data_IF_761285400961
#
_entry.id   IF_761285400961
#
_cell.length_a   1.000
_cell.length_b   1.000
_cell.length_c   1.000
_cell.angle_alpha   90.00
_cell.angle_beta   90.00
_cell.angle_gamma   90.00
#
_symmetry.space_group_name_H-M   'P 1'
#
loop_
_entity.id
_entity.type
_entity.pdbx_description
1 polymer ?
#
# COMPACT_ATOMS: atom_id res chain seq x y z
N UNK A 1 -22.67 12.71 -43.49
CA UNK A 1 -22.75 13.62 -42.35
C UNK A 1 -22.42 12.94 -41.60
N UNK A 2 -21.85 13.00 -40.57
CA UNK A 2 -21.42 12.17 -39.16
C UNK A 2 -22.53 12.08 -38.11
N UNK A 3 -22.69 10.66 -38.00
CA UNK A 3 -22.94 10.24 -36.52
C UNK A 3 -21.71 10.23 -35.40
N UNK A 4 -22.28 10.99 -34.28
CA UNK A 4 -21.43 11.22 -33.31
C UNK A 4 -21.39 9.74 -32.80
N UNK A 5 -20.57 9.57 -32.79
CA UNK A 5 -19.60 8.08 -31.56
C UNK A 5 -19.72 8.60 -30.14
N UNK A 6 -20.27 8.59 -29.07
CA UNK A 6 -20.90 9.01 -27.80
C UNK A 6 -20.71 7.33 -27.18
N UNK A 7 -19.61 6.27 -26.93
CA UNK A 7 -19.48 5.29 -26.47
C UNK A 7 -18.04 5.43 -26.18
N UNK A 8 -17.32 6.14 -24.94
CA UNK A 8 -16.31 5.69 -23.97
C UNK A 8 -16.97 4.89 -23.22
N UNK A 9 -17.23 3.49 -23.17
CA UNK A 9 -17.40 2.73 -22.57
C UNK A 9 -16.24 1.94 -22.46
N UNK A 10 -15.67 1.80 -20.85
CA UNK A 10 -14.60 1.01 -20.92
C UNK A 10 -14.83 -0.37 -21.05
N UNK A 11 -14.06 -1.14 -22.00
CA UNK A 11 -15.14 -2.55 -22.15
C UNK A 11 -14.39 -3.62 -21.31
N UNK A 12 -14.14 -3.29 -20.05
CA UNK A 12 -13.76 -3.91 -18.84
C UNK A 12 -14.79 -4.23 -17.91
N UNK A 13 -15.99 -3.35 -18.41
CA UNK A 13 -16.83 -3.55 -17.06
C UNK A 13 -17.60 -5.20 -17.24
N UNK A 14 -17.82 -5.44 -18.33
CA UNK A 14 -18.28 -6.74 -18.69
C UNK A 14 -17.48 -7.96 -18.71
N UNK A 15 -16.53 -8.04 -18.99
CA UNK A 15 -15.56 -8.99 -18.71
C UNK A 15 -15.20 -9.75 -16.95
N UNK A 16 -15.10 -8.14 -16.26
CA UNK A 16 -14.88 -8.13 -14.76
C UNK A 16 -16.00 -9.13 -14.37
N UNK A 17 -17.62 -9.42 -15.11
CA UNK A 17 -18.49 -9.92 -14.33
C UNK A 17 -18.85 -11.58 -14.67
N UNK A 18 -17.93 -11.69 -16.54
CA UNK A 18 -18.26 -12.55 -17.03
C UNK A 18 -16.89 -13.99 -16.86
N UNK A 19 -16.22 -13.69 -15.91
CA UNK A 19 -14.43 -14.62 -15.64
C UNK A 19 -15.30 -15.56 -14.49
N UNK A 20 -16.66 -15.98 -13.52
CA UNK A 20 -16.53 -16.38 -12.69
C UNK A 20 -16.42 -17.76 -12.66
N UNK A 21 -15.67 -18.51 -13.96
CA UNK A 21 -15.91 -19.96 -14.15
C UNK A 21 -14.39 -20.42 -14.42
N UNK A 22 -13.09 -19.69 -13.73
CA UNK A 22 -12.51 -20.48 -13.15
C UNK A 22 -11.54 -19.91 -12.39
N UNK A 23 -11.55 -21.05 -11.29
CA UNK A 23 -11.44 -20.87 -9.77
C UNK A 23 -10.61 -20.40 -9.02
N UNK A 24 -10.70 -18.54 -8.83
CA UNK A 24 -9.99 -17.98 -8.28
C UNK A 24 -10.71 -17.95 -6.97
N UNK A 25 -10.25 -18.01 -5.61
CA UNK A 25 -10.52 -17.74 -4.47
C UNK A 25 -10.59 -16.04 -4.56
N UNK A 26 -11.36 -15.93 -3.82
CA UNK A 26 -12.07 -14.40 -3.87
C UNK A 26 -11.27 -13.99 -3.00
N UNK A 27 -10.00 -13.13 -4.11
CA UNK A 27 -9.10 -11.80 -3.67
C UNK A 27 -9.79 -10.87 -3.06
N UNK A 28 -10.73 -10.77 -2.23
CA UNK A 28 -11.53 -9.82 -1.39
C UNK A 28 -10.21 -8.78 -1.42
N UNK A 29 -10.08 -7.42 -1.94
CA UNK A 29 -9.07 -6.25 -1.42
C UNK A 29 -9.84 -5.72 0.14
N UNK A 30 -8.95 -5.65 0.89
CA UNK A 30 -9.88 -4.69 2.06
C UNK A 30 -10.15 -3.49 1.78
N UNK A 31 -11.65 -3.04 1.85
CA UNK A 31 -11.97 -2.18 2.28
C UNK A 31 -11.98 -1.33 3.79
N UNK A 32 -11.78 0.25 3.55
CA UNK A 32 -11.63 1.28 4.06
C UNK A 32 -10.04 1.50 4.51
N UNK A 33 -9.08 1.89 3.82
CA UNK A 33 -7.91 2.04 4.02
C UNK A 33 -7.78 3.34 5.07
N UNK A 34 -6.67 3.24 5.89
CA UNK A 34 -6.76 4.32 7.18
C UNK A 34 -5.82 5.48 5.49
N UNK A 35 -5.14 5.18 5.25
CA UNK A 35 -4.04 5.93 3.91
C UNK A 35 -4.39 5.44 2.39
N UNK A 36 -4.54 5.83 1.56
CA UNK A 36 -4.06 5.87 0.30
C UNK A 36 -3.39 6.83 -0.91
N UNK A 37 -2.39 6.45 -1.53
CA UNK A 37 -2.02 7.22 -2.13
C UNK A 37 -1.73 6.90 -3.77
N UNK A 38 -1.85 7.88 -4.29
CA UNK A 38 -2.14 7.85 -5.60
C UNK A 38 -0.61 7.73 -6.75
N UNK A 39 0.04 6.76 -7.64
CA UNK A 39 1.14 6.66 -8.04
C UNK A 39 1.29 6.31 -9.57
N UNK A 40 2.29 7.11 -10.50
CA UNK A 40 2.23 6.13 -12.03
C UNK A 40 3.39 5.56 -11.69
N UNK A 41 3.32 4.68 -13.05
CA UNK A 41 4.68 4.12 -13.44
C UNK A 41 5.62 4.69 -13.94
N UNK A 42 6.84 4.89 -14.46
CA UNK A 42 8.55 5.43 -14.41
C UNK A 42 8.42 4.42 -15.82
N UNK A 43 8.95 5.05 -16.97
CA UNK A 43 9.16 4.13 -17.78
C UNK A 43 10.24 3.11 -17.59
N UNK A 44 11.72 3.69 -16.55
CA UNK A 44 12.68 2.91 -16.08
C UNK A 44 12.32 1.51 -15.00
N UNK A 45 11.24 1.83 -14.88
CA UNK A 45 10.92 0.99 -13.71
C UNK A 45 10.20 -0.04 -14.13
N UNK A 46 10.15 -0.70 -15.54
CA UNK A 46 9.93 -2.02 -16.44
C UNK A 46 11.03 -2.39 -16.51
N UNK A 47 11.38 -4.77 -16.77
CA UNK A 47 12.31 -5.07 -16.76
C UNK A 47 11.99 -5.45 -18.59
N UNK A 48 13.14 -6.59 -18.74
CA UNK A 48 12.96 -6.89 -20.02
C UNK A 48 11.80 -6.88 -20.78
N UNK A 49 10.44 -7.52 -19.72
CA UNK A 49 9.31 -8.19 -20.10
C UNK A 49 8.22 -7.09 -20.44
N UNK A 50 8.91 -5.77 -20.07
CA UNK A 50 7.87 -4.99 -20.93
C UNK A 50 6.83 -5.18 -19.08
N UNK A 51 7.13 -5.21 -18.14
CA UNK A 51 6.28 -5.02 -16.95
C UNK A 51 7.03 -4.51 -15.61
N UNK A 52 6.49 -3.76 -14.75
CA UNK A 52 6.79 -3.64 -13.55
C UNK A 52 7.86 -4.50 -13.16
N UNK A 53 9.04 -4.53 -12.81
CA UNK A 53 10.05 -5.33 -12.31
C UNK A 53 9.65 -5.71 -10.56
N UNK A 54 9.89 -7.38 -10.33
CA UNK A 54 8.94 -7.46 -8.73
C UNK A 54 9.42 -6.54 -7.60
N UNK A 55 10.80 -6.13 -7.58
CA UNK A 55 11.49 -5.82 -6.48
C UNK A 55 11.18 -3.69 -6.37
N UNK A 56 10.20 -3.52 -7.56
CA UNK A 56 10.14 -2.34 -7.68
C UNK A 56 8.54 -2.02 -6.88
N UNK A 57 8.15 -3.44 -6.45
CA UNK A 57 6.31 -3.01 -6.16
C UNK A 57 7.38 -2.53 -4.42
N UNK A 58 7.93 -3.25 -4.02
CA UNK A 58 8.36 -2.58 -2.80
C UNK A 58 9.17 -1.45 -2.06
N UNK A 59 9.31 -0.86 -3.58
CA UNK A 59 9.47 0.50 -3.39
C UNK A 59 8.51 1.18 -3.46
N UNK A 60 7.75 0.73 -3.87
CA UNK A 60 5.68 1.86 -4.25
C UNK A 60 5.02 1.18 -2.82
N UNK A 61 5.16 0.07 -2.06
CA UNK A 61 4.75 -0.20 -0.51
C UNK A 61 5.65 0.84 0.39
N UNK A 62 7.14 1.02 0.39
CA UNK A 62 7.74 1.45 0.87
C UNK A 62 7.62 3.31 1.08
N UNK A 63 7.33 3.37 -0.06
CA UNK A 63 6.95 4.78 0.18
C UNK A 63 6.06 5.01 0.21
N UNK A 64 4.62 4.79 0.50
CA UNK A 64 3.10 5.26 0.71
C UNK A 64 3.51 4.54 2.79
N UNK A 65 4.25 3.15 3.02
CA UNK A 65 4.39 3.22 4.56
C UNK A 65 5.35 4.71 4.61
N UNK A 66 6.27 5.12 4.17
CA UNK A 66 6.60 6.33 5.07
C UNK A 66 6.08 7.67 4.98
N UNK A 67 4.81 8.02 3.78
CA UNK A 67 4.41 8.87 3.40
C UNK A 67 3.25 8.59 4.74
N UNK A 68 2.50 7.75 5.21
CA UNK A 68 1.59 7.65 6.42
C UNK A 68 2.27 7.75 7.41
N UNK A 69 3.50 6.90 8.18
CA UNK A 69 4.23 7.59 8.66
C UNK A 69 4.14 8.77 9.17
N UNK A 70 4.38 9.30 8.45
CA UNK A 70 4.67 11.18 8.47
C UNK A 70 3.39 11.74 8.82
N UNK A 71 2.19 11.42 8.27
CA UNK A 71 0.92 12.19 8.31
C UNK A 71 0.67 11.64 9.71
N UNK A 72 0.61 10.70 10.42
CA UNK A 72 0.31 10.03 11.82
C UNK A 72 1.41 10.56 13.14
N UNK A 73 2.71 11.89 12.50
CA UNK A 73 3.57 12.34 13.26
C UNK A 73 4.36 11.00 13.72
N UNK A 74 4.52 9.99 13.57
CA UNK A 74 5.67 8.81 13.60
C UNK A 74 6.90 9.38 12.22
N UNK A 75 7.22 9.84 12.03
CA UNK A 75 8.57 9.94 11.02
C UNK A 75 9.26 8.94 11.40
N UNK A 76 9.71 8.22 10.57
CA UNK A 76 10.82 7.20 10.24
C UNK A 76 12.30 8.07 10.72
N UNK A 77 13.01 8.83 10.06
CA UNK A 77 13.90 9.73 10.29
C UNK A 77 13.97 10.55 11.55
N UNK A 78 13.03 10.56 12.31
CA UNK A 78 13.09 11.05 13.48
C UNK A 78 13.33 10.31 14.70
N UNK A 79 12.46 9.16 14.26
CA UNK A 79 12.93 7.35 15.23
C UNK A 79 14.20 7.22 15.02
N UNK A 80 14.44 7.73 13.67
CA UNK A 80 16.23 7.33 13.46
C UNK A 80 17.09 7.82 14.30
N UNK A 81 17.12 9.27 14.04
CA UNK A 81 17.62 10.30 15.12
C UNK A 81 17.94 9.73 16.73
N UNK A 82 16.53 9.44 16.77
CA UNK A 82 16.25 9.14 18.66
C UNK A 82 16.80 7.84 18.73
N UNK A 83 17.88 6.89 18.14
CA UNK A 83 18.32 5.64 18.01
C UNK A 83 17.22 4.46 17.96
N UNK A 84 16.37 5.12 17.84
CA UNK A 84 14.96 3.94 17.38
C UNK A 84 14.85 3.48 15.86
N UNK A 85 15.22 2.08 15.32
CA UNK A 85 15.03 1.53 14.40
C UNK A 85 13.95 0.76 14.11
N UNK A 86 13.35 1.48 12.82
CA UNK A 86 11.89 0.59 12.44
C UNK A 86 12.92 -0.38 11.54
N UNK A 87 12.54 -1.88 11.60
CA UNK A 87 13.41 -2.74 10.68
C UNK A 87 12.30 -3.77 10.35
N UNK A 88 12.19 -3.98 8.97
CA UNK A 88 11.21 -5.14 8.29
C UNK A 88 11.61 -5.94 8.60
N UNK A 89 11.04 -7.46 9.34
CA UNK A 89 11.40 -8.26 9.90
C UNK A 89 10.93 -9.56 8.54
N UNK A 90 9.82 -9.52 8.03
CA UNK A 90 8.94 -10.57 7.10
C UNK A 90 8.22 -9.21 6.49
N UNK A 91 8.25 -9.72 4.76
CA UNK A 91 8.22 -8.86 3.87
C UNK A 91 6.94 -10.76 3.15
N UNK A 92 5.46 -10.53 3.02
CA UNK A 92 5.22 -11.65 2.23
C UNK A 92 4.07 -10.75 1.40
N UNK A 93 4.61 -10.67 -0.11
CA UNK A 93 3.66 -10.73 -1.57
C UNK A 93 3.04 -11.03 -2.39
N UNK A 94 1.51 -11.55 -2.46
CA UNK A 94 0.95 -11.81 -3.22
C UNK A 94 0.70 -10.81 -4.80
N UNK A 95 1.30 -11.80 -5.74
CA UNK A 95 1.25 -10.59 -6.95
C UNK A 95 0.34 -11.56 -7.78
N UNK A 96 -0.76 -10.81 -8.39
CA UNK A 96 -2.01 -10.84 -9.37
C UNK A 96 -1.86 -10.26 -10.32
N UNK A 97 -1.75 -9.27 -10.70
CA UNK A 97 -2.13 -8.82 -12.13
C UNK A 97 -0.17 -7.44 -12.45
N UNK A 98 -0.08 -7.33 -13.36
CA UNK A 98 1.07 -6.29 -13.90
C UNK A 98 0.70 -5.08 -14.32
N UNK A 99 1.76 -4.34 -13.85
CA UNK A 99 1.80 -2.79 -13.83
C UNK A 99 2.72 -2.59 -15.41
N UNK A 100 2.69 -1.33 -16.24
CA UNK A 100 3.23 -1.28 -16.87
C UNK A 100 3.24 0.33 -17.29
N UNK A 101 4.55 0.47 -17.87
CA UNK A 101 4.56 2.31 -18.36
C UNK A 101 3.83 3.10 -18.57
N UNK A 102 3.08 3.85 -18.10
CA UNK A 102 2.27 5.01 -17.85
C UNK A 102 1.18 4.73 -17.18
N UNK A 103 0.54 3.21 -16.46
CA UNK A 103 -0.23 2.81 -15.66
C UNK A 103 -0.15 4.01 -14.61
N UNK A 104 -1.32 4.58 -14.28
CA UNK A 104 -1.62 4.78 -12.32
C UNK A 104 -2.25 3.90 -11.87
N UNK A 105 -1.75 3.99 -10.71
CA UNK A 105 -2.07 2.97 -9.71
C UNK A 105 -2.27 4.09 -8.57
N UNK A 106 -2.88 3.25 -7.17
CA UNK A 106 -3.03 3.45 -5.83
C UNK A 106 -2.41 2.16 -4.95
N UNK A 107 -1.78 2.86 -3.88
CA UNK A 107 -1.63 1.73 -2.69
C UNK A 107 -2.23 2.00 -1.45
N UNK A 108 -3.31 1.36 -1.09
CA UNK A 108 -3.81 1.41 0.35
C UNK A 108 -3.23 1.00 1.42
N UNK A 109 -3.49 1.62 2.70
CA UNK A 109 -2.56 0.48 3.38
C UNK A 109 -3.72 1.18 4.60
N UNK A 110 -3.38 -0.13 5.64
CA UNK A 110 -3.68 -0.52 6.79
C UNK A 110 -2.59 -0.88 8.13
N UNK A 111 -2.17 -0.02 9.11
CA UNK A 111 -1.56 -0.17 10.07
C UNK A 111 -1.91 -1.32 11.59
N UNK A 112 -1.69 -2.47 11.91
CA UNK A 112 -1.98 -2.78 13.04
C UNK A 112 -0.94 -3.81 13.48
N UNK A 113 -1.64 -3.95 15.01
CA UNK A 113 -0.86 -4.70 15.83
C UNK A 113 -0.70 -6.14 15.73
N UNK A 114 0.54 -6.73 15.57
CA UNK A 114 0.28 -8.13 15.11
C UNK A 114 0.66 -8.72 16.83
N UNK A 115 1.31 -8.41 17.81
CA UNK A 115 2.35 -8.97 18.97
C UNK A 115 2.70 -7.87 19.79
N UNK A 116 3.58 -8.11 20.88
CA UNK A 116 3.33 -7.14 21.70
C UNK A 116 4.99 -6.21 21.02
N UNK A 117 5.39 -7.14 20.40
CA UNK A 117 7.30 -6.54 19.95
C UNK A 117 6.75 -6.13 18.29
N UNK A 118 5.87 -6.51 17.79
CA UNK A 118 5.75 -6.90 16.05
C UNK A 118 4.35 -5.89 15.39
N UNK A 119 4.28 -5.19 14.75
CA UNK A 119 3.41 -4.60 13.66
C UNK A 119 3.19 -5.05 12.15
N UNK A 120 2.06 -5.44 11.94
CA UNK A 120 2.20 -5.08 10.18
C UNK A 120 1.75 -4.25 9.60
N UNK A 121 1.63 -4.02 8.63
CA UNK A 121 1.55 -3.04 7.03
C UNK A 121 0.78 -3.83 6.23
N UNK A 122 -0.55 -3.99 6.64
CA UNK A 122 -1.38 -4.80 5.14
C UNK A 122 -1.38 -3.41 4.00
N UNK A 123 -0.96 -3.99 2.71
CA UNK A 123 -1.24 -3.21 1.61
C UNK A 123 -1.58 -3.92 0.90
N UNK A 124 -2.35 -3.10 -0.17
CA UNK A 124 -2.76 -3.40 -1.38
C UNK A 124 -2.41 -2.61 -2.69
N UNK A 125 -2.37 -2.81 -4.06
CA UNK A 125 -1.93 -2.18 -5.06
C UNK A 125 -3.43 -2.49 -5.89
N UNK A 126 -3.75 -1.23 -6.31
CA UNK A 126 -4.94 -1.87 -7.35
C UNK A 126 -4.69 -0.36 -8.67
N UNK A 127 -4.75 -0.97 -9.98
CA UNK A 127 -4.53 -0.32 -11.16
C UNK A 127 -5.93 0.68 -11.62
N UNK A 128 -5.78 1.88 -11.48
CA UNK A 128 -6.53 2.92 -12.04
C UNK A 128 -7.05 2.63 -13.44
N UNK A 129 -7.91 3.19 -14.19
CA UNK A 129 -9.43 3.58 -12.84
C UNK A 129 -10.43 2.63 -12.05
N UNK A 130 -10.63 1.32 -12.93
CA UNK A 130 -10.77 0.39 -12.98
C UNK A 130 -10.49 -0.36 -11.54
N UNK A 131 -9.93 0.24 -10.67
CA UNK A 131 -9.34 -0.56 -9.14
C UNK A 131 -9.45 -1.87 -9.27
N UNK A 132 -8.32 -2.09 -10.45
CA UNK A 132 -8.48 -3.56 -10.80
C UNK A 132 -7.04 -4.16 -9.88
N UNK A 133 -7.54 -5.27 -8.71
CA UNK A 133 -6.55 -5.64 -7.70
C UNK A 133 -5.11 -5.51 -9.02
N UNK A 134 -4.07 -5.63 -7.97
CA UNK A 134 -1.85 -6.01 -8.45
C UNK A 134 -1.61 -6.76 -8.10
N UNK A 135 -1.57 -6.19 -6.26
CA UNK A 135 -0.97 -7.03 -5.43
C UNK A 135 -1.26 -6.93 -4.14
N UNK A 136 -1.28 -7.97 -3.07
CA UNK A 136 -1.76 -7.56 -1.66
C UNK A 136 -0.30 -7.94 -1.44
N UNK A 137 -0.02 -6.86 0.06
CA UNK A 137 1.23 -7.50 0.77
C UNK A 137 0.92 -7.39 1.94
N UNK A 138 1.87 -7.90 3.18
CA UNK A 138 1.72 -8.24 4.75
C UNK A 138 3.38 -7.55 4.76
N UNK A 139 3.51 -6.38 4.85
CA UNK A 139 4.96 -6.24 6.23
C UNK A 139 5.04 -5.80 7.39
N UNK A 140 5.52 -7.12 8.13
CA UNK A 140 5.96 -6.88 9.55
C UNK A 140 7.21 -6.24 9.99
N UNK A 141 7.02 -5.45 10.72
CA UNK A 141 8.22 -5.05 10.75
C UNK A 141 8.34 -4.90 12.69
N UNK A 142 9.14 -4.44 12.86
CA UNK A 142 9.68 -4.34 14.56
C UNK A 142 10.35 -2.87 14.95
N UNK A 143 10.26 -2.59 16.25
CA UNK A 143 11.32 -1.43 16.71
C UNK A 143 12.60 -1.96 17.29
N UNK A 144 13.99 -1.28 17.11
CA UNK A 144 14.97 -1.76 17.93
C UNK A 144 15.26 -0.85 18.42
N UNK A 145 15.96 -0.52 19.86
CA UNK A 145 16.04 0.53 20.55
C UNK A 145 17.31 0.53 20.29
N UNK A 146 18.36 1.90 20.96
CA UNK A 146 19.78 1.95 20.85
C UNK A 146 20.38 0.97 21.01
N UNK A 147 20.32 0.15 21.94
CA UNK A 147 20.90 -1.38 22.23
C UNK A 147 20.78 -3.01 21.31
N UNK A 148 19.77 -2.27 19.93
CA UNK A 148 19.76 -3.53 19.01
C UNK A 148 18.76 -4.02 19.41
N UNK A 149 18.04 -4.13 20.90
CA UNK A 149 16.86 -4.68 21.04
C UNK A 149 15.63 -4.43 20.75
N UNK A 150 14.52 -5.72 20.23
CA UNK A 150 13.34 -5.32 19.82
C UNK A 150 12.32 -4.75 21.37
N UNK A 151 11.72 -3.11 20.64
CA UNK A 151 11.27 -2.63 21.35
C UNK A 151 10.40 -1.21 20.80
N UNK A 152 8.79 -1.33 21.08
CA UNK A 152 7.91 -0.99 20.39
C UNK A 152 7.87 0.55 21.48
N UNK A 153 8.53 1.83 20.57
CA UNK A 153 7.73 3.24 21.54
C UNK A 153 6.68 3.06 22.13
N UNK A 154 6.34 3.24 22.93
CA UNK A 154 5.04 3.85 23.70
C UNK A 154 4.26 4.97 22.42
N UNK A 155 4.90 6.04 21.79
CA UNK A 155 3.94 6.41 20.63
C UNK A 155 3.44 6.03 19.73
N UNK A 156 4.30 4.31 19.25
CA UNK A 156 4.03 3.75 18.06
C UNK A 156 2.91 3.50 18.96
N UNK A 157 2.36 2.54 19.85
CA UNK A 157 1.51 1.50 20.57
C UNK A 157 0.56 2.12 20.74
N UNK A 158 1.06 3.75 21.48
CA UNK A 158 -0.85 4.43 20.99
C UNK A 158 -1.42 4.87 19.62
N UNK A 159 -0.80 4.45 18.63
CA UNK A 159 -0.51 4.62 16.84
C UNK A 159 -1.51 3.71 16.12
N UNK A 160 -0.99 2.21 17.50
CA UNK A 160 -1.18 0.79 16.61
C UNK A 160 -2.83 0.62 17.77
N UNK A 161 -2.68 0.79 18.68
CA UNK A 161 -3.86 0.43 19.77
C UNK A 161 -5.14 0.98 19.22
N UNK A 162 -4.80 2.93 18.81
CA UNK A 162 -6.03 3.51 18.07
C UNK A 162 -6.72 3.20 17.02
N UNK A 163 -6.62 2.04 16.24
CA UNK A 163 -6.61 2.10 14.72
C UNK A 163 -8.77 2.13 14.82
N UNK A 164 -9.12 2.78 14.89
CA UNK A 164 -10.18 3.79 13.84
C UNK A 164 -10.93 4.90 13.95
N UNK A 165 -10.67 5.64 12.93
CA UNK A 165 -11.42 6.58 12.67
C UNK A 165 -11.06 8.05 13.41
N UNK A 166 -10.24 8.80 13.56
CA UNK A 166 -10.80 10.46 13.69
C UNK A 166 -9.78 11.24 12.30
N UNK A 167 -10.09 11.87 11.53
CA UNK A 167 -9.25 12.95 11.11
C UNK A 167 -8.96 13.98 11.56
N UNK A 168 -7.57 13.93 11.61
CA UNK A 168 -7.03 15.58 12.67
C UNK A 168 -7.63 16.70 11.66
N UNK A 169 -8.68 16.92 12.06
CA UNK A 169 -8.77 18.75 11.66
C UNK A 169 -7.57 19.43 11.95
N UNK A 170 -7.63 19.96 10.98
CA UNK A 170 -6.26 21.15 10.64
C UNK A 170 -6.67 22.28 11.66
N UNK A 171 -6.45 22.44 12.42
CA UNK A 171 -6.87 24.25 13.13
C UNK A 171 -5.93 25.01 12.46
N UNK A 172 -6.16 26.08 11.47
CA UNK A 172 -5.80 26.98 11.21
C UNK A 172 -6.22 28.04 12.42
N UNK A 173 -4.66 28.34 12.68
CA UNK A 173 -4.88 30.12 13.22
C UNK A 173 -4.81 30.71 11.86
#
# INVERSE_FOLDING_TARGET
MSVPNFWGFCGDLVLCFLKGIFGTGEFEMMDGYQFEIEMGVRDYECDMQGIVNNSVYQNYLEHARHEFLKVVGADFGEYAKKGINLVVVRAELDYRFSLQSGDRFAVGLNLARESVLRFAFYQDIFRLPCRKPVLRAKIIGTALNGSGRPEIPAALVSLLDGGAGEAVEETKE
#
